data_IF_653859348882
#
_entry.id   IF_653859348882
#
_cell.length_a   1.000
_cell.length_b   1.000
_cell.length_c   1.000
_cell.angle_alpha   90.00
_cell.angle_beta   90.00
_cell.angle_gamma   90.00
#
_symmetry.space_group_name_H-M   'P 1'
#
loop_
_entity.id
_entity.type
_entity.pdbx_description
1 polymer ?
#
# COMPACT_ATOMS: atom_id res chain seq x y z
N UNK A 1 19.44 -19.87 -1.15
CA UNK A 1 18.60 -18.76 -0.25
C UNK A 1 19.38 -19.23 0.97
N UNK A 2 19.69 -18.20 1.54
CA UNK A 2 20.23 -18.62 2.82
C UNK A 2 19.54 -19.01 3.98
N UNK A 3 18.49 -18.70 3.87
CA UNK A 3 17.39 -19.34 4.71
C UNK A 3 16.28 -20.33 3.89
N UNK A 4 16.31 -21.60 4.03
CA UNK A 4 15.22 -22.36 3.75
C UNK A 4 14.02 -22.22 4.54
N UNK A 5 13.44 -21.31 4.64
CA UNK A 5 12.39 -21.14 6.09
C UNK A 5 11.32 -20.85 4.97
N UNK A 6 9.82 -20.84 5.19
CA UNK A 6 8.79 -20.25 5.23
C UNK A 6 9.28 -18.56 5.30
N UNK A 7 8.81 -17.84 4.91
CA UNK A 7 8.91 -16.34 4.74
C UNK A 7 7.82 -15.10 5.14
N UNK A 8 7.50 -14.77 5.83
CA UNK A 8 6.48 -13.68 5.66
C UNK A 8 6.68 -12.06 5.79
N UNK A 9 6.83 -11.03 5.00
CA UNK A 9 6.54 -10.03 5.21
C UNK A 9 5.25 -9.37 6.01
N UNK A 10 5.97 -8.87 7.11
CA UNK A 10 5.02 -8.57 8.10
C UNK A 10 4.70 -7.21 8.48
N UNK A 11 5.37 -6.55 7.41
CA UNK A 11 5.35 -4.64 7.37
C UNK A 11 5.96 -4.33 6.36
N UNK A 12 5.85 -3.46 5.48
CA UNK A 12 6.02 -2.97 4.14
C UNK A 12 4.89 -1.68 3.62
N UNK A 13 5.69 -0.56 3.72
CA UNK A 13 4.57 0.78 2.94
C UNK A 13 5.33 1.55 2.70
N UNK A 14 5.16 2.42 1.62
CA UNK A 14 4.83 3.56 1.18
C UNK A 14 4.44 4.53 2.08
N UNK A 15 5.11 6.24 2.31
CA UNK A 15 4.51 7.03 2.89
C UNK A 15 4.75 8.32 1.91
N UNK A 16 3.82 9.38 1.94
CA UNK A 16 3.64 10.43 1.46
C UNK A 16 2.29 11.45 2.16
N UNK A 17 3.15 13.23 1.96
CA UNK A 17 2.10 14.23 1.84
C UNK A 17 0.63 13.98 0.83
N UNK A 18 -0.46 13.71 1.01
CA UNK A 18 -0.99 13.44 0.38
C UNK A 18 -2.55 14.91 0.84
N UNK A 19 -3.25 14.93 -0.52
CA UNK A 19 -4.09 16.01 -0.50
C UNK A 19 -5.25 15.23 -0.83
N UNK A 20 -6.70 15.72 -1.10
CA UNK A 20 -8.00 15.53 -1.11
C UNK A 20 -8.59 16.18 -2.34
N UNK A 21 -8.62 15.42 -3.74
CA UNK A 21 -9.05 16.56 -4.73
C UNK A 21 -10.55 15.60 -5.66
N UNK A 22 -10.78 16.63 -5.47
CA UNK A 22 -12.57 16.22 -5.70
C UNK A 22 -13.10 14.84 -4.94
N UNK A 23 -12.79 14.96 -3.86
CA UNK A 23 -13.16 13.62 -2.65
C UNK A 23 -12.80 12.44 -2.84
N UNK A 24 -11.03 12.60 -3.81
CA UNK A 24 -10.35 11.31 -3.89
C UNK A 24 -9.08 11.64 -3.59
N UNK A 25 -8.50 10.54 -3.73
CA UNK A 25 -6.85 10.56 -3.10
C UNK A 25 -6.40 10.04 -4.44
N UNK A 26 -5.08 10.97 -4.83
CA UNK A 26 -4.57 9.62 -5.71
C UNK A 26 -3.18 9.59 -5.66
N UNK A 27 -2.81 8.66 -5.10
CA UNK A 27 -1.46 7.94 -4.72
C UNK A 27 -0.69 7.13 -5.37
N UNK A 28 -0.94 7.77 -6.73
CA UNK A 28 0.16 6.81 -8.11
C UNK A 28 1.24 5.90 -7.09
N UNK A 29 2.14 7.29 -6.58
CA UNK A 29 3.47 6.84 -6.11
C UNK A 29 3.51 5.53 -5.14
N UNK A 30 2.45 5.58 -4.66
CA UNK A 30 2.06 3.97 -3.69
C UNK A 30 1.44 2.67 -4.36
N UNK A 31 1.08 3.02 -5.50
CA UNK A 31 0.74 2.28 -6.72
C UNK A 31 1.78 1.40 -7.09
N UNK A 32 2.43 2.62 -7.51
CA UNK A 32 3.89 2.07 -8.39
C UNK A 32 5.06 1.76 -7.22
N UNK A 33 4.94 2.21 -6.17
CA UNK A 33 5.59 1.11 -4.90
C UNK A 33 5.14 0.02 -5.09
N UNK A 34 3.66 -0.66 -4.69
CA UNK A 34 3.10 -1.82 -4.52
C UNK A 34 3.70 -2.71 -5.38
N UNK A 35 3.08 -1.86 -6.82
CA UNK A 35 3.74 -3.05 -7.92
C UNK A 35 5.34 -3.52 -8.15
N UNK A 36 5.93 -3.17 -7.69
CA UNK A 36 7.12 -3.16 -8.04
C UNK A 36 7.73 -4.01 -6.63
N UNK A 37 6.83 -4.02 -5.33
CA UNK A 37 7.44 -4.81 -4.62
C UNK A 37 7.24 -6.08 -5.05
N UNK A 38 5.10 -6.18 -4.99
CA UNK A 38 4.54 -7.45 -5.82
C UNK A 38 5.04 -8.42 -6.67
N UNK A 39 5.87 -7.35 -7.62
CA UNK A 39 6.49 -7.86 -8.98
C UNK A 39 8.10 -8.73 -8.23
N UNK A 40 8.57 -8.08 -7.80
CA UNK A 40 9.39 -8.73 -6.87
C UNK A 40 9.36 -9.94 -5.90
N UNK A 41 8.28 -9.75 -5.21
CA UNK A 41 8.16 -11.27 -4.59
C UNK A 41 7.15 -12.21 -5.83
N UNK A 42 6.96 -11.83 -6.74
CA UNK A 42 6.39 -12.76 -7.76
C UNK A 42 7.83 -13.82 -7.90
N UNK A 43 8.67 -13.02 -8.63
CA UNK A 43 10.21 -13.23 -8.98
C UNK A 43 10.96 -14.30 -7.65
N UNK A 44 10.73 -14.19 -6.35
CA UNK A 44 11.44 -14.37 -5.63
C UNK A 44 10.05 -15.83 -5.37
N UNK A 45 9.19 -15.77 -5.42
CA UNK A 45 8.53 -17.05 -5.52
C UNK A 45 8.59 -17.86 -6.75
N UNK A 46 9.10 -17.65 -7.80
CA UNK A 46 9.57 -18.50 -9.17
C UNK A 46 10.79 -19.17 -8.48
N UNK A 47 11.84 -18.54 -8.17
CA UNK A 47 13.40 -18.76 -7.93
C UNK A 47 12.96 -19.90 -6.56
N UNK A 48 11.66 -20.26 -6.08
CA UNK A 48 11.54 -20.83 -5.17
C UNK A 48 11.76 -20.54 -3.78
N UNK A 49 11.15 -19.25 -3.44
CA UNK A 49 11.46 -18.51 -2.50
C UNK A 49 10.41 -19.09 -1.34
N UNK A 50 9.72 -19.33 0.08
CA UNK A 50 8.63 -19.69 0.45
C UNK A 50 7.98 -18.92 0.68
N UNK A 51 7.27 -17.35 0.16
CA UNK A 51 6.92 -16.39 0.72
C UNK A 51 5.07 -16.88 1.23
N UNK A 52 4.96 -16.71 2.34
CA UNK A 52 3.89 -17.11 2.73
C UNK A 52 2.45 -16.18 2.62
N UNK A 53 3.34 -14.63 2.75
CA UNK A 53 2.21 -13.89 3.43
C UNK A 53 2.72 -12.69 2.86
N UNK A 54 2.26 -11.29 2.93
CA UNK A 54 2.43 -9.69 2.72
C UNK A 54 1.67 -8.89 3.31
N UNK A 55 2.34 -8.36 4.34
CA UNK A 55 1.28 -7.36 4.99
C UNK A 55 1.42 -5.99 4.75
N UNK A 56 0.91 -4.91 4.14
CA UNK A 56 0.86 -4.22 3.95
C UNK A 56 0.93 -2.75 5.22
N UNK A 57 1.71 -2.05 5.29
CA UNK A 57 1.85 -0.93 5.96
C UNK A 57 0.98 0.44 5.38
N UNK A 58 0.05 0.90 5.61
CA UNK A 58 -1.04 0.33 6.38
C UNK A 58 -2.10 0.57 5.72
N UNK A 59 -3.31 -0.47 6.42
CA UNK A 59 -4.50 -0.04 6.24
C UNK A 59 -4.38 1.28 5.64
N UNK A 60 -4.99 1.54 7.23
CA UNK A 60 -5.95 3.66 7.52
C UNK A 60 -4.60 4.08 7.98
N UNK A 61 -4.99 5.47 7.32
CA UNK A 61 -3.88 6.58 7.76
C UNK A 61 -3.97 6.62 9.16
N UNK A 62 -2.90 6.68 9.86
CA UNK A 62 -2.26 6.56 11.34
C UNK A 62 -1.17 7.39 11.33
N UNK A 63 -1.38 7.99 12.56
CA UNK A 63 -0.06 9.01 13.17
C UNK A 63 1.15 8.23 13.07
N UNK A 64 1.75 9.17 12.64
CA UNK A 64 3.40 8.63 12.38
C UNK A 64 4.02 9.40 13.94
N UNK A 65 4.85 8.45 14.36
CA UNK A 65 5.87 8.74 15.85
C UNK A 65 6.66 9.70 15.43
N UNK A 66 7.13 9.96 14.21
CA UNK A 66 7.80 10.97 13.65
C UNK A 66 7.21 12.51 13.00
N UNK A 67 6.19 12.39 12.33
CA UNK A 67 5.57 13.21 11.31
C UNK A 67 4.37 13.61 11.36
N UNK A 68 3.41 13.05 12.67
CA UNK A 68 2.52 12.95 12.76
C UNK A 68 1.44 12.32 11.52
N UNK A 69 0.59 13.32 11.13
CA UNK A 69 -0.37 12.58 9.96
C UNK A 69 0.01 13.69 8.26
N UNK A 70 1.39 14.18 8.25
CA UNK A 70 1.82 14.55 7.62
C UNK A 70 2.55 13.35 6.27
N UNK A 71 3.06 12.46 7.49
CA UNK A 71 3.14 11.09 6.77
C UNK A 71 2.19 10.06 6.92
N UNK A 72 1.99 9.87 5.06
CA UNK A 72 0.33 9.09 5.65
C UNK A 72 0.74 7.47 4.47
N UNK A 73 0.44 6.53 5.47
CA UNK A 73 1.05 5.02 5.09
C UNK A 73 -0.37 4.71 4.42
N UNK A 74 -1.79 4.44 4.91
CA UNK A 74 -2.43 3.86 4.38
C UNK A 74 -3.28 3.98 3.15
N UNK A 75 -3.65 2.97 2.84
CA UNK A 75 -4.68 2.27 1.40
C UNK A 75 -6.16 3.42 1.69
N UNK A 76 -6.07 4.18 3.24
CA UNK A 76 -7.84 4.80 3.13
C UNK A 76 -7.10 5.82 4.07
N UNK A 77 -7.60 7.27 3.68
CA UNK A 77 -7.10 8.75 4.00
C UNK A 77 -7.89 9.16 5.23
N UNK A 78 -7.55 9.55 6.09
CA UNK A 78 -8.42 9.98 7.27
C UNK A 78 -8.43 11.51 7.09
N UNK A 79 -9.19 12.35 7.05
CA UNK A 79 -9.48 13.58 6.84
C UNK A 79 -9.39 14.22 8.38
N UNK A 80 -7.95 14.27 8.42
CA UNK A 80 -7.72 15.20 9.56
C UNK A 80 -5.67 15.74 9.68
N UNK A 81 -5.35 16.86 9.74
CA UNK A 81 -4.38 17.23 10.17
C UNK A 81 -3.68 17.62 11.48
N UNK A 82 -2.73 17.45 11.87
CA UNK A 82 -1.40 17.20 13.18
C UNK A 82 -2.54 18.00 14.03
N UNK A 83 -3.18 19.23 14.07
CA UNK A 83 -3.93 20.11 14.38
C UNK A 83 -5.01 20.22 14.58
N UNK A 84 -5.59 19.62 13.43
CA UNK A 84 -6.77 19.99 13.26
C UNK A 84 -7.98 18.46 12.96
N UNK A 85 -8.71 18.22 14.06
CA UNK A 85 -9.17 16.46 13.99
C UNK A 85 -10.13 16.75 12.55
N UNK A 86 -11.09 18.09 12.63
CA UNK A 86 -11.82 17.93 11.49
C UNK A 86 -13.26 16.71 12.01
N UNK A 87 -13.90 16.21 10.99
CA UNK A 87 -14.93 14.97 11.12
C UNK A 87 -13.65 13.18 11.17
N UNK A 88 -12.48 13.49 10.91
CA UNK A 88 -11.94 12.04 10.35
C UNK A 88 -12.60 11.24 9.22
N UNK A 89 -13.00 11.92 8.49
CA UNK A 89 -13.89 11.24 7.34
C UNK A 89 -12.66 10.40 6.42
N UNK A 90 -13.00 9.01 6.26
CA UNK A 90 -12.73 7.96 5.57
C UNK A 90 -12.57 7.98 4.15
N UNK A 91 -11.77 8.15 3.60
CA UNK A 91 -11.95 8.49 1.85
C UNK A 91 -10.79 6.86 1.09
N UNK A 92 -11.10 6.34 0.50
CA UNK A 92 -10.44 5.11 -0.33
C UNK A 92 -9.64 5.71 -1.22
N UNK A 93 -8.29 5.72 -1.35
CA UNK A 93 -7.56 5.73 -2.09
C UNK A 93 -7.20 5.13 -3.28
N UNK A 94 -7.18 5.68 -4.73
CA UNK A 94 -6.64 5.10 -5.40
C UNK A 94 -5.72 3.80 -5.30
N UNK A 95 -5.01 3.64 -4.35
CA UNK A 95 -4.35 2.48 -4.10
C UNK A 95 -5.38 1.32 -3.41
N UNK A 96 -6.46 1.79 -2.75
CA UNK A 96 -7.11 0.93 -2.28
C UNK A 96 -7.83 0.05 -3.09
N UNK A 97 -7.99 0.14 -4.35
CA UNK A 97 -8.79 -0.08 -5.44
C UNK A 97 -7.98 -0.87 -6.00
N UNK A 98 -6.67 -0.46 -6.41
CA UNK A 98 -5.41 -1.67 -6.81
C UNK A 98 -5.14 -2.55 -6.15
N UNK A 99 -4.97 -2.46 -4.92
CA UNK A 99 -4.54 -3.50 -3.44
C UNK A 99 -5.73 -4.19 -3.90
N UNK A 100 -6.74 -4.10 -3.76
CA UNK A 100 -8.41 -4.85 -3.98
C UNK A 100 -8.19 -5.58 -4.93
N UNK A 101 -7.76 -4.92 -6.40
CA UNK A 101 -7.93 -5.94 -7.40
C UNK A 101 -6.56 -6.91 -7.46
N UNK A 102 -5.56 -6.74 -6.87
CA UNK A 102 -3.82 -7.59 -6.39
C UNK A 102 -4.33 -8.65 -5.60
N UNK A 103 -5.55 -8.70 -4.79
CA UNK A 103 -5.93 -9.45 -3.40
C UNK A 103 -6.30 -10.72 -4.38
N UNK A 104 -7.76 -9.97 -5.25
CA UNK A 104 -8.73 -10.48 -5.95
C UNK A 104 -8.39 -11.45 -7.27
N UNK A 105 -7.17 -11.25 -8.32
CA UNK A 105 -6.10 -11.62 -8.96
C UNK A 105 -5.31 -12.69 -8.56
N UNK A 106 -4.95 -12.75 -7.09
CA UNK A 106 -3.56 -13.07 -6.49
C UNK A 106 -2.42 -12.59 -7.32
N UNK A 107 -2.12 -11.87 -7.34
CA UNK A 107 -1.50 -11.32 -8.47
C UNK A 107 -1.43 -10.10 -8.93
N UNK A 108 -0.67 -9.34 -9.98
CA UNK A 108 -0.82 -8.42 -10.21
C UNK A 108 -1.53 -8.65 -11.46
N UNK A 109 -2.16 -9.86 -12.19
CA UNK A 109 -2.93 -9.95 -13.22
C UNK A 109 -2.71 -9.70 -14.43
N UNK A 110 -3.03 -9.63 -15.52
CA UNK A 110 -2.47 -9.56 -16.76
C UNK A 110 -2.26 -7.74 -16.79
N UNK A 111 -1.15 -7.65 -17.25
CA UNK A 111 -0.81 -6.07 -17.20
C UNK A 111 -1.69 -5.72 -18.58
N UNK A 112 -2.90 -4.95 -18.78
CA UNK A 112 -3.35 -4.58 -19.87
C UNK A 112 -2.13 -2.73 -20.24
N UNK A 113 -1.38 -3.48 -20.86
CA UNK A 113 -0.46 -2.37 -21.37
C UNK A 113 -1.54 -1.16 -21.87
N UNK A 114 -2.66 -0.94 -21.79
CA UNK A 114 -3.21 0.69 -22.15
C UNK A 114 -3.74 1.33 -20.97
N UNK A 115 -2.73 1.41 -20.33
CA UNK A 115 -2.42 2.54 -19.26
C UNK A 115 -1.34 3.83 -19.98
#
# INVERSE_FOLDING_TARGET
>A
ARFKKPIMICENGWSELETVEDGKVHDQKRIDYLHDHIKQMQNAIDEGVDLIGYQHWSFIDILSSSQGFDKRYGLVFVDRDNFNIKNCQRIKKDSFYYYQSVIKNNGLGEINEER
#
